data_IF_936363148882
#
_entry.id   IF_936363148882
#
_cell.length_a   1.000
_cell.length_b   1.000
_cell.length_c   1.000
_cell.angle_alpha   90.00
_cell.angle_beta   90.00
_cell.angle_gamma   90.00
#
_symmetry.space_group_name_H-M   'P 1'
#
loop_
_entity.id
_entity.type
_entity.pdbx_description
1 polymer ?
#
# COMPACT_ATOMS: atom_id res chain seq x y z
N UNK A 1 -16.68 -27.89 -36.19
CA UNK A 1 -15.96 -28.31 -35.09
C UNK A 1 -16.54 -27.27 -34.24
N UNK A 2 -17.92 -27.99 -32.94
CA UNK A 2 -18.33 -26.63 -32.27
C UNK A 2 -17.46 -27.17 -31.14
N UNK A 3 -16.55 -25.94 -30.37
CA UNK A 3 -15.78 -25.79 -29.24
C UNK A 3 -17.10 -25.85 -28.21
N UNK A 4 -16.48 -27.23 -27.12
CA UNK A 4 -17.46 -27.14 -26.12
C UNK A 4 -17.69 -26.03 -24.82
N UNK A 5 -16.26 -25.01 -24.91
CA UNK A 5 -15.99 -24.19 -24.18
C UNK A 5 -16.33 -22.45 -24.91
N UNK A 6 -17.19 -21.61 -23.95
CA UNK A 6 -17.36 -20.10 -24.66
C UNK A 6 -16.47 -19.32 -23.51
N UNK A 7 -15.40 -18.22 -24.38
CA UNK A 7 -14.90 -17.52 -23.71
C UNK A 7 -15.86 -16.25 -23.71
N UNK A 8 -15.65 -15.55 -22.73
CA UNK A 8 -15.79 -13.64 -22.73
C UNK A 8 -15.04 -13.27 -22.40
N UNK A 9 -14.98 -11.90 -22.58
CA UNK A 9 -13.60 -11.31 -22.07
C UNK A 9 -14.57 -9.95 -21.06
N UNK A 10 -14.41 -9.80 -20.40
CA UNK A 10 -15.05 -8.56 -18.84
C UNK A 10 -13.49 -7.86 -19.42
N UNK A 11 -14.54 -6.19 -19.36
CA UNK A 11 -13.79 -4.91 -19.12
C UNK A 11 -13.94 -4.13 -18.04
N UNK A 12 -12.87 -4.21 -16.99
CA UNK A 12 -13.71 -3.21 -15.78
C UNK A 12 -12.98 -2.06 -16.09
N UNK A 13 -13.88 -0.96 -15.12
CA UNK A 13 -13.82 0.25 -15.13
C UNK A 13 -14.29 0.70 -14.02
N UNK A 14 -13.18 1.10 -12.96
CA UNK A 14 -13.09 1.82 -11.74
C UNK A 14 -14.28 2.95 -12.21
N UNK A 15 -14.96 3.45 -11.07
CA UNK A 15 -15.61 4.58 -11.10
C UNK A 15 -15.80 5.47 -10.24
N UNK A 16 -14.82 5.05 -8.84
CA UNK A 16 -14.75 5.25 -7.63
C UNK A 16 -13.25 4.33 -6.89
N UNK A 17 -12.43 4.92 -5.85
CA UNK A 17 -12.20 3.81 -5.28
C UNK A 17 -12.56 2.15 -5.05
N UNK A 18 -11.10 1.66 -5.52
CA UNK A 18 -11.57 0.37 -5.56
C UNK A 18 -10.36 -0.28 -4.58
N UNK A 19 -10.69 -1.15 -3.48
CA UNK A 19 -9.80 -1.57 -3.04
C UNK A 19 -9.93 -3.12 -2.95
N UNK A 20 -9.06 -4.20 -2.96
CA UNK A 20 -8.55 -5.48 -2.64
C UNK A 20 -7.64 -5.58 -1.93
N UNK A 21 -7.68 -6.63 -1.15
CA UNK A 21 -6.37 -6.35 0.61
C UNK A 21 -5.58 -7.56 0.08
N UNK A 22 -4.39 -7.71 0.19
CA UNK A 22 -3.69 -9.13 0.28
C UNK A 22 -3.82 -9.11 1.88
N UNK A 23 -4.17 -9.21 2.81
CA UNK A 23 -4.23 -8.89 4.21
C UNK A 23 -3.43 -8.23 4.96
N UNK A 24 -2.52 -7.73 4.71
CA UNK A 24 -1.39 -6.84 5.26
C UNK A 24 -1.52 -5.67 5.04
N UNK A 25 -0.56 -4.88 6.18
CA UNK A 25 -0.77 -3.29 6.35
C UNK A 25 0.81 -2.73 6.54
N UNK A 26 0.49 -1.85 6.12
CA UNK A 26 1.94 -0.53 6.44
C UNK A 26 1.52 0.09 7.77
N UNK A 27 2.64 -0.04 8.38
CA UNK A 27 2.31 0.58 9.86
C UNK A 27 3.56 1.93 9.77
N UNK A 28 2.98 2.80 10.36
CA UNK A 28 3.91 4.08 10.73
C UNK A 28 5.58 4.40 10.67
N UNK A 29 5.95 3.42 10.68
CA UNK A 29 7.41 2.93 10.85
C UNK A 29 7.89 2.66 9.22
N UNK A 30 7.03 2.29 8.35
CA UNK A 30 7.12 2.09 7.21
C UNK A 30 7.13 2.77 5.69
N UNK A 31 6.50 4.13 6.15
CA UNK A 31 6.20 5.37 5.42
C UNK A 31 6.31 6.64 5.87
N UNK A 32 6.57 7.26 5.16
CA UNK A 32 6.77 9.10 5.38
C UNK A 32 5.80 9.55 4.57
N UNK A 33 4.69 10.16 5.84
CA UNK A 33 3.80 11.15 5.32
C UNK A 33 4.26 12.60 4.94
N UNK A 34 4.42 13.24 3.51
CA UNK A 34 4.75 14.76 3.59
C UNK A 34 2.98 15.59 3.29
N UNK A 35 2.66 15.63 4.95
CA UNK A 35 1.42 16.57 5.32
C UNK A 35 1.59 18.14 4.20
N UNK A 36 2.52 18.71 3.58
CA UNK A 36 2.61 19.82 3.14
C UNK A 36 2.17 19.20 1.48
N UNK A 37 2.91 18.57 0.79
CA UNK A 37 2.86 17.75 -0.21
C UNK A 37 1.76 17.45 -0.51
N UNK A 38 1.12 17.06 0.63
CA UNK A 38 -0.44 15.15 0.63
C UNK A 38 0.54 14.00 -0.02
N UNK A 39 1.53 13.50 0.02
CA UNK A 39 2.09 12.65 -0.65
C UNK A 39 2.17 11.59 0.88
N UNK A 40 2.25 10.17 0.50
CA UNK A 40 3.07 9.26 1.26
C UNK A 40 4.01 8.31 0.43
N UNK A 41 5.29 8.38 1.00
CA UNK A 41 5.67 7.54 0.06
C UNK A 41 6.71 6.47 1.36
N UNK A 42 6.43 5.49 0.32
CA UNK A 42 6.38 3.83 0.81
C UNK A 42 7.50 3.23 1.13
N UNK A 43 7.99 3.19 1.72
CA UNK A 43 9.71 2.62 2.50
C UNK A 43 10.40 1.30 1.57
N UNK A 44 11.25 0.80 0.48
CA UNK A 44 11.58 0.07 0.33
C UNK A 44 12.41 -0.55 1.68
N UNK A 45 12.16 -1.12 2.31
CA UNK A 45 12.64 -2.01 3.78
C UNK A 45 14.01 -2.20 3.47
N UNK A 46 14.67 -2.94 2.42
CA UNK A 46 15.71 -3.64 1.90
C UNK A 46 17.16 -2.50 1.58
N UNK A 47 16.28 -1.57 0.53
CA UNK A 47 17.21 -0.33 0.35
C UNK A 47 17.52 0.74 1.99
N UNK A 48 16.47 1.26 2.35
CA UNK A 48 16.36 1.57 3.54
C UNK A 48 17.27 0.98 4.95
N UNK A 49 17.04 -0.26 4.74
CA UNK A 49 18.34 -0.71 5.79
C UNK A 49 19.49 -0.73 5.44
N UNK A 50 20.15 -0.83 4.21
CA UNK A 50 21.39 -1.02 3.82
C UNK A 50 21.47 0.52 3.71
N UNK A 51 20.86 1.33 3.66
CA UNK A 51 21.04 3.20 3.80
C UNK A 51 21.49 3.37 5.50
N UNK A 52 20.45 2.77 6.75
CA UNK A 52 20.72 2.98 8.24
C UNK A 52 22.03 2.30 8.34
N UNK A 53 22.55 0.81 7.29
CA UNK A 53 24.06 0.30 7.94
C UNK A 53 24.78 1.59 7.55
N UNK A 54 24.88 2.23 6.23
CA UNK A 54 26.08 3.26 5.79
C UNK A 54 25.78 4.27 7.13
N UNK A 55 24.86 4.55 7.39
CA UNK A 55 24.45 5.74 8.51
C UNK A 55 24.95 5.19 10.07
N UNK A 56 25.52 4.03 10.23
CA UNK A 56 25.38 3.37 11.08
C UNK A 56 24.39 3.82 12.76
N UNK A 57 23.24 3.59 11.82
CA UNK A 57 22.18 3.94 12.47
C UNK A 57 21.20 2.89 12.31
N UNK A 58 21.64 1.49 12.33
CA UNK A 58 20.45 0.43 12.67
C UNK A 58 20.20 0.28 14.12
N UNK A 59 21.04 0.69 15.38
CA UNK A 59 20.72 0.27 16.41
C UNK A 59 18.98 1.16 16.84
N UNK A 60 19.96 2.59 16.78
CA UNK A 60 18.65 3.78 16.72
C UNK A 60 17.24 3.29 15.70
N UNK A 61 17.49 2.73 14.69
CA UNK A 61 16.22 2.27 13.79
C UNK A 61 15.32 0.97 15.49
N UNK A 62 16.44 -0.14 15.27
CA UNK A 62 15.82 -1.05 15.90
C UNK A 62 15.05 -0.53 17.53
N UNK A 63 15.51 0.59 17.79
CA UNK A 63 14.86 1.03 19.60
C UNK A 63 13.77 2.03 19.16
N UNK A 64 13.75 2.39 17.86
CA UNK A 64 12.39 3.12 17.27
C UNK A 64 11.44 2.14 17.20
N UNK A 65 11.63 0.85 16.42
CA UNK A 65 10.31 -0.09 16.37
C UNK A 65 10.23 -0.73 18.05
N UNK A 66 11.36 -0.93 18.50
CA UNK A 66 10.66 -1.44 19.68
C UNK A 66 9.77 -0.59 20.65
N UNK A 67 10.16 0.70 21.02
CA UNK A 67 9.06 1.40 21.31
C UNK A 67 8.10 1.92 20.84
N UNK A 68 7.44 1.88 19.80
CA UNK A 68 6.52 1.84 19.19
C UNK A 68 5.81 2.92 19.03
N UNK A 69 6.42 3.74 19.03
CA UNK A 69 6.30 5.39 19.30
C UNK A 69 6.67 6.50 18.52
N UNK A 70 5.33 7.01 17.66
CA UNK A 70 5.80 8.04 16.92
C UNK A 70 5.71 7.58 15.28
N UNK A 71 5.90 8.07 14.17
CA UNK A 71 6.06 7.83 12.71
C UNK A 71 7.80 8.07 12.36
N UNK A 72 8.21 7.62 11.00
CA UNK A 72 8.98 7.48 10.71
C UNK A 72 9.66 9.03 10.30
N UNK A 73 8.87 9.73 9.75
CA UNK A 73 9.17 11.10 9.58
C UNK A 73 9.58 11.97 10.71
N UNK A 74 8.92 11.59 11.90
CA UNK A 74 9.22 11.99 13.09
C UNK A 74 10.78 11.82 13.43
N UNK A 75 11.04 10.55 13.55
CA UNK A 75 12.42 9.51 13.57
C UNK A 75 13.42 10.02 12.67
N UNK A 76 13.34 10.63 11.48
CA UNK A 76 14.07 10.65 10.91
C UNK A 76 14.90 12.17 10.87
N UNK A 77 13.39 12.85 11.12
CA UNK A 77 13.72 14.64 11.75
C UNK A 77 14.87 14.41 12.99
N UNK A 78 14.41 13.20 14.05
CA UNK A 78 15.60 13.40 14.99
C UNK A 78 16.54 12.79 15.00
N UNK A 79 16.92 11.93 13.88
CA UNK A 79 18.44 11.44 13.50
C UNK A 79 19.07 12.34 12.96
N UNK A 80 18.48 13.61 12.28
CA UNK A 80 18.97 14.11 11.51
C UNK A 80 19.25 13.87 9.97
N UNK A 81 18.16 13.47 9.44
CA UNK A 81 18.53 12.83 8.35
C UNK A 81 17.62 13.27 6.91
N UNK A 82 18.08 14.53 5.92
CA UNK A 82 17.39 15.24 5.33
C UNK A 82 16.45 14.36 4.56
N UNK A 83 15.39 15.01 4.51
CA UNK A 83 14.07 14.62 3.96
C UNK A 83 14.34 14.33 2.25
N UNK A 84 15.45 15.16 1.51
CA UNK A 84 16.19 14.90 0.26
C UNK A 84 16.08 13.01 0.13
N UNK A 85 17.12 12.54 1.61
CA UNK A 85 17.81 11.09 1.29
C UNK A 85 16.54 10.06 1.11
N UNK A 86 14.98 10.48 1.56
CA UNK A 86 14.34 9.85 1.96
C UNK A 86 14.09 9.40 0.29
N UNK A 87 13.99 9.82 -0.79
CA UNK A 87 14.19 9.46 -2.33
C UNK A 87 14.71 8.24 -2.76
N UNK A 88 16.02 8.31 -1.93
CA UNK A 88 17.22 6.91 -2.20
C UNK A 88 16.34 5.88 -1.94
N UNK A 89 15.37 5.90 -1.02
CA UNK A 89 14.78 4.63 -0.09
C UNK A 89 13.52 4.19 -0.38
N UNK A 90 12.95 5.24 -1.25
CA UNK A 90 11.55 5.09 -1.36
C UNK A 90 10.88 3.79 -2.58
N UNK A 91 10.06 2.88 -2.19
CA UNK A 91 9.87 2.30 -3.48
C UNK A 91 8.66 3.06 -4.32
N UNK A 92 7.78 3.66 -3.80
CA UNK A 92 6.59 4.07 -4.66
C UNK A 92 5.66 5.22 -4.06
N UNK A 93 5.39 6.27 -4.57
CA UNK A 93 4.51 7.27 -3.57
C UNK A 93 3.21 6.93 -3.62
N UNK A 94 1.94 7.53 -2.92
CA UNK A 94 0.72 7.78 -3.20
C UNK A 94 0.38 9.05 -3.18
N UNK A 95 -0.57 9.77 -3.45
CA UNK A 95 -0.84 10.75 -3.55
C UNK A 95 -1.96 10.66 -2.46
N UNK A 96 -2.45 11.60 -1.75
CA UNK A 96 -3.25 11.43 -0.38
C UNK A 96 -4.02 12.70 -0.25
N UNK A 97 -4.71 13.27 -1.84
CA UNK A 97 -5.37 14.68 -1.92
C UNK A 97 -6.35 14.40 -1.35
N UNK A 98 -7.48 13.70 -1.23
CA UNK A 98 -8.59 13.14 -1.38
C UNK A 98 -8.63 13.07 0.54
N UNK A 99 -7.57 13.03 1.39
CA UNK A 99 -7.65 12.19 2.43
C UNK A 99 -7.76 14.16 3.20
N UNK A 100 -9.22 13.78 3.78
CA UNK A 100 -9.74 15.13 4.55
C UNK A 100 -8.87 15.22 6.07
N UNK A 101 -8.50 14.64 6.54
CA UNK A 101 -7.52 14.42 7.76
C UNK A 101 -6.58 13.69 7.95
N UNK A 102 -4.88 13.97 7.62
CA UNK A 102 -4.02 13.10 7.55
C UNK A 102 -3.28 13.38 9.00
N UNK A 103 -3.80 13.85 9.79
CA UNK A 103 -3.44 13.63 11.00
C UNK A 103 -3.64 12.35 12.14
N UNK A 104 -4.90 11.84 11.50
CA UNK A 104 -5.70 10.86 12.06
C UNK A 104 -4.93 9.51 10.93
N UNK A 105 -4.37 9.52 10.58
CA UNK A 105 -3.42 8.51 9.68
C UNK A 105 -2.94 7.49 10.69
N UNK A 106 -3.86 6.04 10.50
CA UNK A 106 -2.79 4.78 10.88
C UNK A 106 -2.07 4.40 10.71
N UNK A 107 -2.45 2.58 10.26
CA UNK A 107 -1.65 1.91 9.90
C UNK A 107 -2.60 2.15 8.44
N UNK A 108 -1.69 1.73 6.78
CA UNK A 108 -2.49 1.88 5.12
C UNK A 108 -2.46 0.14 4.83
N UNK A 109 -3.85 -0.19 4.95
CA UNK A 109 -4.20 -1.24 4.57
C UNK A 109 -3.58 -1.52 3.21
N UNK A 110 -2.86 -2.28 2.53
CA UNK A 110 -1.90 -2.82 1.71
C UNK A 110 -3.06 -3.71 0.32
N UNK A 111 -3.04 -2.71 -1.18
CA UNK A 111 -3.43 -3.36 -1.95
C UNK A 111 -2.65 -4.91 -2.74
N UNK A 112 -3.39 -5.64 -3.17
CA UNK A 112 -2.81 -7.16 -3.08
C UNK A 112 -2.42 -6.83 -4.74
N UNK A 113 -0.93 -7.44 -4.61
CA UNK A 113 0.19 -7.18 -5.87
C UNK A 113 0.48 -8.90 -6.50
N UNK A 114 1.21 -8.53 -7.35
CA UNK A 114 1.83 -10.06 -8.02
C UNK A 114 3.17 -9.86 -7.30
N UNK A 115 4.02 -11.27 -8.02
CA UNK A 115 5.34 -11.55 -7.26
C UNK A 115 6.16 -10.33 -8.25
N UNK A 116 6.01 -9.88 -9.03
CA UNK A 116 6.49 -8.63 -9.39
C UNK A 116 6.37 -6.90 -8.57
N UNK A 117 5.08 -7.30 -7.59
CA UNK A 117 5.15 -5.83 -6.69
C UNK A 117 3.85 -5.17 -8.05
N UNK A 118 3.28 -5.22 -8.88
CA UNK A 118 2.00 -4.85 -9.78
C UNK A 118 0.72 -4.92 -8.67
N UNK A 119 -0.21 -4.26 -8.57
CA UNK A 119 -1.60 -4.26 -7.96
C UNK A 119 -1.79 -4.79 -9.43
N UNK A 120 -3.33 -6.09 -8.96
CA UNK A 120 -3.91 -6.09 -9.77
C UNK A 120 -5.37 -6.91 -9.28
N UNK A 121 -6.78 -6.87 -10.20
CA UNK A 121 -7.92 -7.40 -9.89
C UNK A 121 -7.63 -9.28 -9.53
N UNK A 122 -8.22 -9.68 -8.28
CA UNK A 122 -7.66 -11.59 -8.74
C UNK A 122 -9.22 -12.21 -9.33
N UNK A 123 -8.89 -12.73 -10.29
CA UNK A 123 -10.01 -13.71 -10.93
C UNK A 123 -11.44 -14.61 -9.91
N UNK A 124 -10.77 -14.84 -8.32
CA UNK A 124 -11.33 -15.20 -7.15
C UNK A 124 -12.42 -13.78 -6.57
N UNK A 125 -11.84 -12.48 -6.73
CA UNK A 125 -12.49 -11.51 -6.31
C UNK A 125 -13.59 -10.61 -7.16
N UNK A 126 -13.60 -11.10 -8.73
CA UNK A 126 -14.33 -10.88 -9.46
C UNK A 126 -15.14 -12.20 -9.68
N UNK A 127 -14.94 -12.90 -9.46
CA UNK A 127 -15.72 -14.10 -9.64
C UNK A 127 -16.81 -14.37 -8.44
N UNK A 128 -16.40 -14.09 -7.27
CA UNK A 128 -17.16 -13.45 -5.76
C UNK A 128 -18.15 -12.93 -6.13
N UNK A 129 -18.43 -11.36 -7.08
CA UNK A 129 -18.93 -10.25 -7.73
C UNK A 129 -20.07 -10.78 -8.54
N UNK A 130 -19.55 -11.60 -9.16
CA UNK A 130 -20.55 -11.82 -10.45
C UNK A 130 -21.63 -12.97 -9.70
N UNK A 131 -20.58 -13.98 -8.92
CA UNK A 131 -21.31 -14.92 -8.02
C UNK A 131 -22.39 -14.29 -6.99
N UNK A 132 -22.46 -13.33 -6.98
CA UNK A 132 -23.18 -12.30 -5.95
C UNK A 132 -24.25 -12.25 -6.43
N UNK A 133 -24.28 -10.97 -8.19
CA UNK A 133 -25.18 -11.16 -8.66
C UNK A 133 -26.13 -11.99 -9.32
N UNK A 134 -25.80 -13.46 -9.71
CA UNK A 134 -26.33 -14.28 -10.17
C UNK A 134 -27.11 -14.69 -9.03
N UNK A 135 -26.12 -15.13 -7.83
CA UNK A 135 -27.64 -15.32 -6.96
C UNK A 135 -28.51 -14.53 -6.32
N UNK A 136 -28.03 -13.45 -6.24
CA UNK A 136 -29.12 -11.97 -6.11
C UNK A 136 -30.40 -12.49 -6.62
N UNK A 137 -29.97 -12.59 -8.04
CA UNK A 137 -30.97 -12.09 -9.58
C UNK A 137 -31.70 -13.84 -9.25
N UNK A 138 -31.43 -14.83 -9.03
CA UNK A 138 -32.06 -16.08 -8.84
C UNK A 138 -33.27 -16.22 -7.41
N UNK A 139 -32.48 -15.07 -6.34
CA UNK A 139 -33.42 -15.62 -5.42
C UNK A 139 -34.76 -13.85 -5.27
N UNK A 140 -34.45 -13.12 -6.09
CA UNK A 140 -35.45 -12.04 -6.85
C UNK A 140 -36.85 -12.57 -7.49
N UNK A 141 -36.45 -14.08 -8.13
CA UNK A 141 -37.42 -14.16 -8.70
C UNK A 141 -38.60 -15.05 -7.79
#
# INVERSE_FOLDING_TARGET
MNYFLKTHRIILRAIGPVFIGDGSELVKSEYVLDRKRKIAQIIDQKKFFRYLKTKGLTNNYEVFNLKQKGNLRSWLYEQKIPFKDVESFTAYSLDCDDILDLNTMKNVMTFIRDSYGFPYVPGSSLKGAIRTVLLGADIVR
#
